data_IF_918017061684
#
_entry.id   IF_918017061684
#
_cell.length_a   1.000
_cell.length_b   1.000
_cell.length_c   1.000
_cell.angle_alpha   90.00
_cell.angle_beta   90.00
_cell.angle_gamma   90.00
#
_symmetry.space_group_name_H-M   'P 1'
#
loop_
_entity.id
_entity.type
_entity.pdbx_description
1 polymer ?
#
# COMPACT_ATOMS: atom_id res chain seq x y z
N UNK A 1 43.88 -1.94 39.68
CA UNK A 1 42.65 -2.10 38.46
C UNK A 1 41.59 -2.96 38.75
N UNK A 2 40.56 -1.32 37.97
CA UNK A 2 39.66 -1.84 38.90
C UNK A 2 38.72 -2.16 37.19
N UNK A 3 38.18 -3.58 37.39
CA UNK A 3 37.32 -3.60 36.17
C UNK A 3 36.08 -2.34 36.03
N UNK A 4 36.11 -2.01 34.96
CA UNK A 4 34.70 -1.62 34.19
C UNK A 4 34.10 -2.90 33.66
N UNK A 5 33.13 -2.88 34.79
CA UNK A 5 31.98 -3.42 34.39
C UNK A 5 31.26 -3.31 33.43
N UNK A 6 30.62 -3.65 32.06
CA UNK A 6 29.71 -3.66 31.13
C UNK A 6 28.36 -3.13 31.35
N UNK A 7 28.09 -2.07 31.68
CA UNK A 7 26.81 -2.35 31.50
C UNK A 7 26.34 -2.59 30.19
N UNK A 8 24.89 -3.51 30.20
CA UNK A 8 24.47 -4.22 28.92
C UNK A 8 23.66 -2.99 28.57
N UNK A 9 24.40 -2.55 27.18
CA UNK A 9 23.70 -1.84 26.06
C UNK A 9 22.21 -1.86 26.60
N UNK A 10 21.30 -1.03 26.48
CA UNK A 10 19.89 -0.72 26.46
C UNK A 10 19.10 -1.23 25.48
N UNK A 11 18.64 -2.46 24.99
CA UNK A 11 18.11 -2.88 24.00
C UNK A 11 17.02 -1.99 23.16
N UNK A 12 16.84 -0.78 23.07
CA UNK A 12 16.17 0.58 22.51
C UNK A 12 16.60 0.34 21.09
N UNK A 13 17.54 0.09 20.77
CA UNK A 13 18.18 -0.06 19.18
C UNK A 13 18.24 -1.29 18.54
N UNK A 14 17.32 -2.39 18.81
CA UNK A 14 17.47 -3.57 18.39
C UNK A 14 16.48 -3.53 16.99
N UNK A 15 14.91 -2.86 17.16
CA UNK A 15 14.05 -3.27 16.53
C UNK A 15 13.85 -1.76 15.70
N UNK A 16 14.71 -0.91 15.77
CA UNK A 16 14.65 0.30 14.73
C UNK A 16 13.13 1.35 15.01
N UNK A 17 12.81 1.09 16.26
CA UNK A 17 11.83 1.86 16.74
C UNK A 17 11.72 3.21 17.19
N UNK A 18 11.02 4.18 16.24
CA UNK A 18 10.81 5.18 16.50
C UNK A 18 9.48 6.12 17.15
N UNK A 19 9.72 6.26 18.40
CA UNK A 19 8.24 6.59 19.34
C UNK A 19 7.91 7.61 19.21
N UNK A 20 6.40 8.08 19.21
CA UNK A 20 5.74 9.16 18.58
C UNK A 20 5.71 10.09 19.81
N UNK A 21 6.47 11.16 19.92
CA UNK A 21 6.47 12.13 21.27
C UNK A 21 5.94 13.63 21.00
N UNK A 22 5.25 13.59 19.86
CA UNK A 22 4.15 14.67 19.47
C UNK A 22 3.02 14.13 19.68
N UNK A 23 2.03 14.30 20.62
CA UNK A 23 0.92 13.92 20.52
C UNK A 23 -0.79 14.32 20.19
N UNK A 24 -0.12 15.48 18.99
CA UNK A 24 -0.82 15.67 17.76
C UNK A 24 -0.90 14.69 16.76
N UNK A 25 -0.05 13.63 16.66
CA UNK A 25 -0.06 12.86 15.63
C UNK A 25 -0.99 11.25 15.68
N UNK A 26 -0.50 11.16 17.19
CA UNK A 26 -1.86 9.84 17.26
C UNK A 26 -2.90 10.44 17.20
N UNK A 27 -3.19 11.79 17.80
CA UNK A 27 -4.54 12.38 17.90
C UNK A 27 -5.10 12.38 16.37
N UNK A 28 -4.52 13.20 15.33
CA UNK A 28 -4.49 12.72 14.22
C UNK A 28 -4.77 11.52 13.31
N UNK A 29 -4.03 10.58 13.79
CA UNK A 29 -4.41 8.77 13.25
C UNK A 29 -5.20 8.88 13.78
N UNK A 30 -5.87 8.45 15.17
CA UNK A 30 -7.09 8.21 15.70
C UNK A 30 -8.37 8.63 15.46
N UNK A 31 -8.35 9.87 15.11
CA UNK A 31 -9.28 10.94 14.34
C UNK A 31 -9.89 10.09 13.08
N UNK A 32 -8.89 10.00 12.02
CA UNK A 32 -8.99 9.28 10.93
C UNK A 32 -9.67 7.86 10.89
N UNK A 33 -9.48 7.19 11.99
CA UNK A 33 -10.13 5.96 12.68
C UNK A 33 -10.98 6.14 13.29
N UNK A 34 -11.68 6.92 14.27
CA UNK A 34 -12.97 7.41 14.87
C UNK A 34 -13.53 7.57 13.10
N UNK A 35 -13.56 7.86 12.56
CA UNK A 35 -14.40 8.09 10.55
C UNK A 35 -15.23 6.99 10.43
N UNK A 36 -14.38 5.89 10.60
CA UNK A 36 -14.48 4.29 10.29
C UNK A 36 -15.36 3.50 11.30
N UNK A 37 -15.91 2.26 11.07
CA UNK A 37 -16.86 1.24 11.47
C UNK A 37 -15.18 -0.10 11.92
N UNK A 38 -16.50 -1.18 12.73
CA UNK A 38 -15.95 -2.60 13.03
C UNK A 38 -14.52 -2.24 13.62
N UNK A 39 -13.85 -3.55 14.03
CA UNK A 39 -13.03 -3.77 14.81
C UNK A 39 -11.50 -2.68 14.33
N UNK A 40 -10.67 -2.50 15.06
CA UNK A 40 -9.26 -1.71 14.90
C UNK A 40 -7.78 -3.21 14.95
N UNK A 41 -7.51 -2.68 14.24
CA UNK A 41 -6.03 -4.15 13.86
C UNK A 41 -4.41 -2.73 14.28
N UNK A 42 -3.88 -3.31 15.13
CA UNK A 42 -2.99 -1.66 15.28
C UNK A 42 -1.79 -3.00 15.02
N UNK A 43 -0.79 -2.00 14.13
CA UNK A 43 0.49 -3.09 14.06
C UNK A 43 1.43 -2.33 14.72
N UNK A 44 2.23 -2.56 15.23
CA UNK A 44 3.64 -2.14 16.44
C UNK A 44 2.88 -1.68 17.42
N UNK A 45 2.05 -1.46 18.52
CA UNK A 45 1.67 -0.90 19.13
C UNK A 45 2.82 0.02 20.47
N UNK A 46 3.88 -0.66 20.40
CA UNK A 46 5.34 -0.12 20.92
C UNK A 46 5.03 0.52 22.58
N UNK A 47 4.83 1.94 22.98
CA UNK A 47 4.49 2.10 24.17
C UNK A 47 3.40 2.18 24.24
N UNK A 48 2.26 2.53 23.24
CA UNK A 48 1.15 2.97 23.49
C UNK A 48 0.59 4.12 23.08
N UNK A 49 1.25 5.13 22.53
CA UNK A 49 1.17 6.02 22.00
C UNK A 49 -0.34 5.94 20.98
N UNK A 50 -0.63 5.16 20.34
CA UNK A 50 -2.05 5.24 19.21
C UNK A 50 -3.09 4.26 20.36
N UNK A 51 -2.09 3.15 21.03
CA UNK A 51 -3.15 1.98 21.34
C UNK A 51 -4.14 2.73 22.53
N UNK A 52 -3.78 3.56 23.16
CA UNK A 52 -4.73 4.05 24.52
C UNK A 52 -5.53 4.85 24.18
N UNK A 53 -5.49 6.39 22.68
CA UNK A 53 -6.25 6.72 22.44
C UNK A 53 -7.48 5.99 21.88
N UNK A 54 -7.04 4.79 21.18
CA UNK A 54 -7.77 3.97 20.23
C UNK A 54 -8.90 2.94 20.80
N UNK A 55 -8.24 2.81 22.48
CA UNK A 55 -9.44 1.94 23.05
C UNK A 55 -10.69 3.19 23.65
N UNK A 56 -10.17 4.52 23.26
CA UNK A 56 -11.34 5.30 23.95
C UNK A 56 -12.36 5.51 22.97
N UNK A 57 -12.26 4.76 21.82
CA UNK A 57 -13.10 4.66 21.16
C UNK A 57 -14.51 4.07 21.24
N UNK A 58 -14.76 2.83 22.27
CA UNK A 58 -15.02 1.84 22.72
C UNK A 58 -15.53 0.31 21.49
N UNK A 59 -14.79 0.53 20.75
CA UNK A 59 -14.36 -0.43 19.53
C UNK A 59 -13.27 -1.66 20.46
N UNK A 60 -13.44 -2.86 19.65
CA UNK A 60 -12.45 -3.96 19.55
C UNK A 60 -11.04 -3.56 19.23
N UNK A 61 -10.27 -3.61 19.86
CA UNK A 61 -8.75 -3.32 19.43
C UNK A 61 -7.80 -4.55 19.79
N UNK A 62 -7.37 -5.06 18.78
CA UNK A 62 -5.87 -5.79 18.67
C UNK A 62 -4.86 -4.69 18.40
N UNK A 63 -3.82 -5.18 19.28
CA UNK A 63 -2.73 -4.39 19.18
C UNK A 63 -1.99 -5.38 18.95
N UNK A 64 -1.20 -5.74 17.52
CA UNK A 64 -0.13 -6.61 17.75
C UNK A 64 1.52 -5.70 18.01
N UNK A 65 2.33 -6.67 19.22
CA UNK A 65 3.54 -5.90 19.56
C UNK A 65 4.39 -6.86 19.26
N UNK A 66 5.60 -6.45 19.09
CA UNK A 66 6.65 -7.92 19.01
C UNK A 66 8.00 -7.65 20.02
N UNK A 67 7.87 -6.91 20.54
CA UNK A 67 8.68 -6.47 22.37
C UNK A 67 7.63 -6.66 23.36
N UNK A 68 8.27 -8.01 23.85
CA UNK A 68 7.49 -8.69 24.74
C UNK A 68 7.75 -7.61 26.18
N UNK A 69 8.30 -6.44 26.54
CA UNK A 69 8.21 -6.14 27.58
C UNK A 69 7.51 -4.85 27.39
N UNK A 70 7.05 -4.50 26.27
CA UNK A 70 5.73 -3.34 25.77
C UNK A 70 4.66 -4.04 25.77
N UNK A 71 4.60 -5.31 25.35
CA UNK A 71 3.40 -6.02 25.55
C UNK A 71 3.07 -6.24 27.11
N UNK A 72 3.77 -6.49 28.09
CA UNK A 72 3.72 -6.75 29.24
C UNK A 72 3.28 -5.45 30.05
N UNK A 73 3.62 -4.40 29.26
CA UNK A 73 3.55 -2.98 29.50
C UNK A 73 1.76 -2.22 29.48
N UNK A 74 1.82 -3.08 28.07
CA UNK A 74 0.23 -2.58 27.72
C UNK A 74 -0.62 -3.12 28.49
N UNK A 75 -0.45 -4.51 28.28
CA UNK A 75 -1.29 -5.20 29.34
C UNK A 75 -1.89 -4.90 30.63
N UNK A 76 -1.30 -4.35 31.53
CA UNK A 76 -1.07 -3.85 32.83
C UNK A 76 -1.95 -2.45 32.83
N UNK A 77 -1.58 -1.63 31.45
CA UNK A 77 -2.46 -0.18 31.31
C UNK A 77 -4.09 -0.08 30.74
N UNK A 78 -4.02 -1.06 29.88
CA UNK A 78 -4.96 -1.08 29.19
C UNK A 78 -6.15 -1.79 29.80
N UNK A 79 -7.90 -1.54 29.17
CA UNK A 79 -9.08 -1.86 29.41
C UNK A 79 -9.27 -3.77 28.80
N UNK A 80 -9.54 -4.15 29.30
CA UNK A 80 -10.23 -5.67 29.00
C UNK A 80 -10.69 -5.44 27.27
N UNK A 81 -11.18 -4.56 26.92
CA UNK A 81 -11.70 -4.59 25.59
C UNK A 81 -10.41 -4.07 24.35
N UNK A 82 -9.06 -4.36 25.14
CA UNK A 82 -7.93 -4.19 23.94
C UNK A 82 -7.19 -5.60 24.28
N UNK A 83 -7.33 -6.20 23.00
CA UNK A 83 -6.35 -7.77 23.48
C UNK A 83 -5.17 -7.28 22.28
N UNK A 84 -3.86 -7.29 23.46
CA UNK A 84 -2.40 -6.80 23.30
C UNK A 84 -1.61 -8.42 22.81
N UNK A 85 -1.66 -8.49 21.40
CA UNK A 85 -0.95 -9.68 21.04
C UNK A 85 0.65 -9.49 21.16
N UNK A 86 1.45 -10.51 21.63
CA UNK A 86 2.94 -10.88 21.19
C UNK A 86 3.14 -11.83 20.33
N UNK A 87 3.29 -11.13 19.14
CA UNK A 87 3.68 -11.53 18.08
C UNK A 87 4.24 -10.76 16.81
N UNK A 88 4.85 -10.95 16.04
CA UNK A 88 5.07 -10.46 14.69
C UNK A 88 4.20 -10.49 13.62
N UNK A 89 3.75 -9.01 13.28
CA UNK A 89 2.94 -8.35 12.45
C UNK A 89 2.52 -9.70 10.95
N UNK A 90 4.24 -9.56 10.17
CA UNK A 90 3.99 -10.42 9.52
C UNK A 90 3.69 -11.15 9.03
N UNK A 91 3.78 -12.04 10.30
CA UNK A 91 3.41 -14.10 10.45
C UNK A 91 1.92 -14.07 10.87
N UNK A 92 1.19 -12.35 11.76
CA UNK A 92 -0.06 -13.14 12.73
C UNK A 92 -1.15 -13.04 11.69
N UNK A 93 -2.21 -13.80 11.90
CA UNK A 93 -3.19 -13.49 11.13
C UNK A 93 -3.93 -12.52 11.25
N UNK A 94 -4.51 -11.88 10.16
CA UNK A 94 -5.71 -11.17 10.28
C UNK A 94 -7.40 -11.21 10.78
N UNK A 95 -7.32 -10.35 11.82
CA UNK A 95 -8.84 -11.02 11.74
C UNK A 95 -9.75 -11.00 10.32
N UNK A 96 -10.72 -11.94 10.69
CA UNK A 96 -11.52 -12.21 9.50
C UNK A 96 -12.36 -11.43 9.15
N UNK A 97 -13.14 -10.83 9.71
CA UNK A 97 -14.05 -9.51 9.70
C UNK A 97 -13.82 -8.30 9.31
N UNK A 98 -14.14 -7.40 8.03
CA UNK A 98 -13.88 -6.49 8.16
C UNK A 98 -13.52 -5.48 9.46
N UNK A 99 -12.40 -5.20 9.28
CA UNK A 99 -11.49 -4.29 10.36
C UNK A 99 -10.51 -3.02 9.15
N UNK A 100 -10.10 -1.99 10.63
CA UNK A 100 -9.34 -1.03 10.29
C UNK A 100 -7.92 -1.59 10.90
N UNK A 101 -7.00 -0.92 10.18
CA UNK A 101 -5.67 -1.19 9.90
C UNK A 101 -4.65 -0.02 10.88
N UNK A 102 -4.14 0.41 11.51
CA UNK A 102 -3.68 1.32 12.03
C UNK A 102 -2.13 1.39 12.71
N UNK A 103 -1.15 1.99 12.63
CA UNK A 103 0.14 1.62 13.30
C UNK A 103 1.26 2.73 12.76
N UNK A 104 2.26 3.12 13.60
CA UNK A 104 3.49 3.97 13.37
C UNK A 104 4.65 2.46 13.11
N UNK A 105 4.92 2.60 11.47
CA UNK A 105 5.20 1.62 10.88
C UNK A 105 6.74 1.28 10.96
N UNK A 106 7.62 0.48 11.11
CA UNK A 106 9.10 0.61 11.48
C UNK A 106 9.03 0.90 9.90
N UNK A 107 10.17 1.74 9.71
CA UNK A 107 10.67 2.14 9.04
C UNK A 107 11.22 1.15 7.57
N UNK A 108 12.17 0.60 7.96
CA UNK A 108 12.77 -0.45 7.35
C UNK A 108 11.65 -1.95 7.09
N UNK A 109 10.60 -1.68 7.48
CA UNK A 109 10.06 -2.57 7.16
C UNK A 109 8.42 -2.47 6.49
N UNK A 110 8.57 -1.06 6.19
CA UNK A 110 7.18 -0.39 5.40
C UNK A 110 6.64 -1.42 4.38
N UNK A 111 7.99 -1.80 3.57
CA UNK A 111 8.33 -2.07 1.97
C UNK A 111 7.05 -4.00 2.56
N UNK A 112 7.51 -4.87 3.27
CA UNK A 112 7.37 -6.08 3.44
C UNK A 112 5.80 -5.70 4.19
N UNK A 113 5.49 -4.83 5.00
CA UNK A 113 4.12 -4.70 5.53
C UNK A 113 3.31 -4.32 4.88
N UNK A 114 3.00 -2.96 3.85
CA UNK A 114 2.68 -2.81 2.82
C UNK A 114 1.89 -3.77 1.80
N UNK A 115 3.25 -4.71 2.06
CA UNK A 115 2.55 -5.81 0.54
C UNK A 115 1.68 -6.51 0.92
N UNK A 116 2.50 -7.45 2.28
CA UNK A 116 1.42 -8.21 3.16
C UNK A 116 -0.15 -7.90 3.24
N UNK A 117 -0.42 -6.27 3.83
CA UNK A 117 -1.74 -5.74 4.20
C UNK A 117 -2.49 -5.62 2.72
N UNK A 118 -1.66 -5.56 1.53
CA UNK A 118 -2.41 -4.83 0.56
C UNK A 118 -2.72 -6.55 0.12
N UNK A 119 -2.35 -7.56 -0.05
CA UNK A 119 -2.53 -8.90 -0.03
C UNK A 119 -3.40 -9.78 1.00
N UNK A 120 -4.30 -8.76 1.94
CA UNK A 120 -5.00 -9.36 2.85
C UNK A 120 -6.33 -8.83 2.60
N UNK A 121 -7.63 -9.74 2.43
CA UNK A 121 -9.02 -9.48 2.04
C UNK A 121 -9.68 -8.32 2.90
N UNK A 122 -9.62 -8.79 4.14
CA UNK A 122 -10.46 -8.78 4.70
C UNK A 122 -10.91 -7.00 5.81
N UNK A 123 -9.45 -6.30 5.38
CA UNK A 123 -9.64 -5.21 6.18
C UNK A 123 -10.22 -3.92 4.79
N UNK A 124 -10.93 -2.57 5.57
CA UNK A 124 -11.59 -1.84 4.67
C UNK A 124 -10.39 -0.50 4.84
N UNK A 125 -10.35 -0.38 5.69
CA UNK A 125 -9.56 1.04 5.63
C UNK A 125 -7.85 1.04 6.76
N UNK A 126 -7.06 1.45 6.03
CA UNK A 126 -5.41 1.59 7.06
C UNK A 126 -4.94 2.63 6.98
N UNK A 127 -4.42 3.03 8.15
CA UNK A 127 -4.12 4.75 8.51
C UNK A 127 -2.68 4.22 9.11
N UNK A 128 -1.87 4.41 8.44
CA UNK A 128 -0.23 4.20 8.29
C UNK A 128 0.57 5.51 8.27
N UNK A 129 1.14 5.72 9.43
CA UNK A 129 2.77 6.30 9.48
C UNK A 129 3.89 5.44 9.05
N UNK A 130 4.58 5.92 7.82
CA UNK A 130 5.69 5.47 7.25
C UNK A 130 6.47 6.62 6.72
N UNK A 131 7.80 6.11 6.64
CA UNK A 131 8.75 7.63 5.30
C UNK A 131 7.85 8.46 4.81
N UNK A 132 8.41 9.49 5.06
CA UNK A 132 7.69 10.50 4.01
C UNK A 132 7.63 10.38 2.82
N UNK A 133 8.67 9.82 1.66
CA UNK A 133 8.99 9.67 0.74
C UNK A 133 7.99 8.25 0.22
N UNK A 134 7.95 7.32 1.37
CA UNK A 134 7.04 6.13 0.95
C UNK A 134 5.79 6.27 0.70
N UNK A 135 5.16 7.08 1.52
CA UNK A 135 3.78 8.17 1.84
C UNK A 135 3.40 8.27 0.54
N UNK A 136 4.58 9.50 -0.02
CA UNK A 136 4.31 10.66 -1.34
C UNK A 136 4.45 9.91 -2.58
N UNK A 137 5.27 8.68 -2.58
CA UNK A 137 5.64 7.68 -3.83
C UNK A 137 4.25 6.94 -4.10
N UNK A 138 3.26 6.52 -2.55
CA UNK A 138 2.03 5.66 -2.91
C UNK A 138 1.09 6.60 -3.09
N UNK A 139 1.25 7.85 -2.71
CA UNK A 139 -0.05 8.77 -3.35
C UNK A 139 0.36 9.28 -4.49
N UNK A 140 1.28 8.61 -5.12
CA UNK A 140 1.34 8.96 -6.81
C UNK A 140 1.86 10.78 -6.47
N UNK A 141 2.62 11.21 -5.43
CA UNK A 141 2.90 12.47 -5.72
C UNK A 141 4.63 12.42 -6.35
N UNK A 142 4.63 13.05 -7.31
CA UNK A 142 5.88 12.81 -7.91
C UNK A 142 6.12 11.78 -8.86
N UNK A 143 4.82 11.31 -9.33
CA UNK A 143 5.32 9.84 -9.68
C UNK A 143 5.12 8.73 -8.69
N UNK A 144 4.30 7.99 -9.70
CA UNK A 144 4.07 6.56 -8.95
C UNK A 144 5.43 5.43 -9.03
N UNK A 145 4.86 4.88 -7.98
CA UNK A 145 6.24 3.06 -8.21
C UNK A 145 5.55 2.08 -9.12
N UNK A 146 5.82 1.30 -9.50
CA UNK A 146 5.21 0.21 -9.97
C UNK A 146 4.69 -0.86 -8.97
N UNK A 147 4.43 -0.44 -7.51
CA UNK A 147 4.00 -1.38 -6.77
C UNK A 147 2.59 -0.82 -6.82
N UNK A 148 2.83 0.80 -6.85
CA UNK A 148 1.57 1.81 -5.99
C UNK A 148 0.61 1.49 -7.61
N UNK A 149 0.80 1.77 -8.68
CA UNK A 149 0.19 1.23 -9.95
C UNK A 149 -0.80 -0.17 -9.98
N UNK A 150 0.55 -1.30 -9.60
CA UNK A 150 0.12 -2.58 -9.60
C UNK A 150 -1.53 -2.23 -8.37
N UNK A 151 -1.31 -2.19 -7.34
CA UNK A 151 -2.97 -1.53 -6.88
C UNK A 151 -3.76 -0.94 -6.77
N UNK A 152 -3.44 0.12 -7.73
CA UNK A 152 -4.60 1.35 -7.79
C UNK A 152 -5.96 0.56 -8.06
N UNK A 153 -6.16 -0.13 -8.65
CA UNK A 153 -7.85 -0.66 -9.13
C UNK A 153 -8.45 -1.10 -8.23
N UNK A 154 -7.65 -1.82 -7.32
CA UNK A 154 -8.36 -2.07 -5.82
C UNK A 154 -8.13 -1.33 -4.71
N UNK A 155 -7.06 -0.18 -4.11
CA UNK A 155 -6.73 1.05 -3.60
C UNK A 155 -6.28 1.94 -3.63
N UNK A 156 -7.42 3.08 -3.34
CA UNK A 156 -6.53 4.27 -3.29
C UNK A 156 -5.70 4.65 -1.86
N UNK A 157 -4.82 5.99 -2.24
CA UNK A 157 -3.42 5.96 -1.35
C UNK A 157 -3.91 7.62 -1.35
N UNK A 158 -4.27 7.86 -0.36
CA UNK A 158 -4.20 9.77 0.32
C UNK A 158 -2.85 10.23 1.76
N UNK A 159 -2.44 10.81 0.82
CA UNK A 159 -1.80 11.51 1.62
C UNK A 159 -2.30 12.45 2.47
N UNK A 160 -2.51 12.17 3.84
CA UNK A 160 -2.69 13.08 4.69
C UNK A 160 -2.08 14.01 5.14
N UNK A 161 -0.76 13.81 6.09
CA UNK A 161 0.08 14.82 6.83
C UNK A 161 1.27 14.64 6.19
N UNK A 162 2.22 15.11 6.16
CA UNK A 162 3.70 14.93 6.80
C UNK A 162 4.08 15.52 8.20
N UNK A 163 4.75 14.53 8.74
CA UNK A 163 5.06 14.17 10.28
C UNK A 163 6.67 14.36 10.04
N UNK A 164 7.50 15.95 10.99
CA UNK A 164 8.76 16.11 11.28
C UNK A 164 9.12 14.74 12.19
N UNK A 165 10.87 14.63 11.69
CA UNK A 165 11.58 13.81 12.19
C UNK A 165 11.87 13.93 13.78
N UNK A 166 11.25 15.24 14.56
CA UNK A 166 11.32 15.87 15.76
C UNK A 166 9.95 15.25 16.29
N UNK A 167 9.17 15.13 16.20
CA UNK A 167 7.96 14.00 16.27
C UNK A 167 8.23 12.76 16.50
N UNK A 168 9.31 12.71 16.31
CA UNK A 168 9.96 11.08 17.37
C UNK A 168 10.81 10.58 17.88
N UNK A 169 11.24 9.86 18.72
CA UNK A 169 12.27 9.78 19.70
C UNK A 169 12.76 8.39 19.67
N UNK A 170 13.70 8.33 19.56
CA UNK A 170 14.93 8.34 18.58
C UNK A 170 14.19 9.01 17.32
N UNK A 171 14.78 10.26 17.14
CA UNK A 171 14.19 11.04 15.63
C UNK A 171 14.83 10.09 14.60
N UNK A 172 14.28 10.11 13.59
CA UNK A 172 14.75 9.14 12.55
C UNK A 172 15.21 10.43 11.27
N UNK A 173 16.19 9.93 10.49
CA UNK A 173 17.08 10.34 9.50
C UNK A 173 15.68 11.15 8.70
N UNK A 174 14.28 10.35 8.81
CA UNK A 174 13.95 11.70 7.21
C UNK A 174 12.57 11.69 7.95
N UNK A 175 11.35 12.46 7.76
CA UNK A 175 10.44 12.88 8.36
C UNK A 175 9.41 11.65 8.37
N UNK A 176 8.43 11.45 8.81
CA UNK A 176 7.17 10.56 8.51
C UNK A 176 6.39 10.94 7.34
N UNK A 177 5.48 10.44 7.23
CA UNK A 177 4.46 10.87 6.09
C UNK A 177 2.94 9.62 5.96
N UNK A 178 1.71 10.47 6.90
CA UNK A 178 0.55 9.13 7.34
C UNK A 178 -0.34 9.39 5.74
N UNK A 179 -0.56 8.30 6.17
CA UNK A 179 -1.14 7.40 5.02
C UNK A 179 -2.41 6.89 4.88
N UNK A 180 -3.31 7.46 4.47
CA UNK A 180 -4.47 6.12 4.19
C UNK A 180 -5.00 5.82 3.27
N UNK A 181 -5.25 4.36 3.65
CA UNK A 181 -5.42 3.69 2.44
C UNK A 181 -7.00 3.14 2.16
N UNK A 182 -7.61 3.16 1.16
CA UNK A 182 -8.76 2.62 1.31
C UNK A 182 -9.36 1.81 -0.20
N UNK A 183 -10.27 1.07 0.47
CA UNK A 183 -10.29 0.10 -0.89
C UNK A 183 -11.45 0.84 -2.16
N UNK A 184 -10.70 0.01 -3.05
CA UNK A 184 -11.86 0.56 -4.23
C UNK A 184 -12.04 -0.85 -4.98
N UNK A 185 -12.80 -0.40 -6.15
CA UNK A 185 -13.27 -1.92 -7.20
C UNK A 185 -13.20 -1.07 -8.28
N UNK A 186 -12.26 -0.48 -9.17
CA UNK A 186 -12.29 -0.61 -10.26
C UNK A 186 -12.37 -1.47 -11.41
N UNK A 187 -11.67 -2.52 -11.05
CA UNK A 187 -11.45 -3.61 -11.68
C UNK A 187 -11.81 -5.08 -10.76
N UNK A 188 -12.74 -6.20 -11.70
CA UNK A 188 -12.53 -6.95 -11.11
C UNK A 188 -11.34 -8.11 -10.12
N UNK A 189 -11.51 -8.85 -9.22
CA UNK A 189 -10.39 -9.46 -8.32
C UNK A 189 -10.07 -10.37 -9.57
N UNK A 190 -10.49 -10.83 -9.97
CA UNK A 190 -10.10 -12.31 -11.30
C UNK A 190 -8.91 -11.35 -12.32
N UNK A 191 -9.09 -10.18 -12.14
CA UNK A 191 -8.02 -9.25 -13.33
C UNK A 191 -7.07 -9.42 -12.32
N UNK A 192 -6.95 -8.81 -11.41
CA UNK A 192 -5.70 -8.92 -10.47
C UNK A 192 -3.72 -9.34 -11.10
N UNK A 193 -4.18 -10.49 -10.77
CA UNK A 193 -2.64 -11.24 -11.75
C UNK A 193 -2.57 -10.39 -12.72
N UNK A 194 -3.04 -10.53 -14.07
CA UNK A 194 -2.92 -10.03 -15.14
C UNK A 194 -2.29 -9.11 -15.28
N UNK A 195 -3.62 -7.82 -14.81
CA UNK A 195 -3.38 -6.44 -14.65
C UNK A 195 -1.74 -6.13 -14.11
N UNK A 196 -1.51 -6.85 -13.23
CA UNK A 196 0.08 -6.69 -12.47
C UNK A 196 0.84 -6.83 -12.94
N UNK A 197 0.99 -8.25 -13.45
CA UNK A 197 1.89 -8.38 -14.96
C UNK A 197 2.05 -7.54 -15.95
N UNK A 198 0.90 -6.79 -16.60
CA UNK A 198 0.86 -5.79 -17.67
C UNK A 198 1.48 -4.95 -17.05
N UNK A 199 1.12 -4.65 -15.55
CA UNK A 199 1.91 -3.31 -15.21
C UNK A 199 3.76 -3.70 -14.86
N UNK A 200 3.72 -4.53 -14.24
CA UNK A 200 5.14 -4.70 -14.15
C UNK A 200 5.95 -4.28 -15.72
N UNK A 201 5.32 -5.15 -16.65
CA UNK A 201 5.84 -5.13 -18.14
C UNK A 201 5.94 -3.68 -18.71
N UNK A 202 4.99 -3.03 -18.32
CA UNK A 202 4.69 -1.29 -18.58
C UNK A 202 6.28 -0.89 -18.16
N UNK A 203 6.16 -0.92 -16.92
CA UNK A 203 7.12 -0.05 -16.27
C UNK A 203 8.65 -0.44 -16.02
N UNK A 204 8.60 -1.89 -16.18
CA UNK A 204 10.27 -2.57 -16.37
C UNK A 204 10.49 -2.25 -18.00
N UNK A 205 9.63 -2.30 -19.28
CA UNK A 205 9.95 -2.02 -20.62
C UNK A 205 11.00 -0.85 -21.09
N UNK A 206 11.52 -1.12 -21.99
CA UNK A 206 12.85 -0.08 -22.62
C UNK A 206 11.88 0.80 -23.55
N UNK A 207 11.89 1.90 -23.49
CA UNK A 207 11.13 3.19 -24.57
C UNK A 207 11.71 4.16 -24.18
N UNK A 208 11.37 5.53 -24.95
CA UNK A 208 11.60 6.88 -24.83
C UNK A 208 10.35 7.42 -24.11
N UNK A 209 8.60 6.48 -24.19
CA UNK A 209 7.93 6.68 -23.61
C UNK A 209 7.05 5.63 -23.81
N UNK A 210 5.87 5.98 -22.95
CA UNK A 210 5.00 4.93 -22.96
C UNK A 210 4.05 4.30 -24.16
N UNK A 211 3.97 4.95 -25.59
CA UNK A 211 4.39 4.59 -26.83
C UNK A 211 5.40 3.69 -27.36
N UNK A 212 6.58 3.96 -27.38
CA UNK A 212 7.85 3.08 -27.68
C UNK A 212 7.55 1.77 -26.68
N UNK A 213 7.26 1.83 -25.12
CA UNK A 213 7.25 0.41 -24.64
C UNK A 213 6.25 -0.21 -24.95
N UNK A 214 4.82 0.13 -25.29
CA UNK A 214 3.68 -0.43 -25.76
C UNK A 214 3.89 -1.28 -27.05
N UNK A 215 4.75 -0.84 -28.52
CA UNK A 215 4.69 -1.12 -29.30
C UNK A 215 5.83 -2.35 -29.23
N UNK A 216 7.44 -1.91 -28.30
CA UNK A 216 8.08 -3.24 -28.45
C UNK A 216 7.57 -4.49 -27.66
N UNK A 217 6.25 -4.33 -27.26
CA UNK A 217 5.57 -5.14 -26.23
C UNK A 217 4.71 -5.93 -27.41
N UNK A 218 4.73 -5.46 -28.39
CA UNK A 218 3.30 -5.60 -29.58
C UNK A 218 1.58 -5.46 -28.53
N UNK A 219 1.93 -4.52 -28.23
CA UNK A 219 1.15 -4.12 -27.52
C UNK A 219 -0.10 -2.77 -28.35
N UNK A 220 0.71 -2.48 -28.98
CA UNK A 220 0.31 -0.97 -29.87
C UNK A 220 -0.88 -1.19 -31.05
N UNK A 221 -1.61 -1.29 -30.55
CA UNK A 221 -2.89 -1.64 -31.63
C UNK A 221 -3.91 -0.72 -31.90
N UNK A 222 -4.72 -0.39 -32.79
CA UNK A 222 -5.47 0.97 -32.87
C UNK A 222 -6.53 1.59 -31.39
N UNK A 223 -6.64 0.93 -30.86
CA UNK A 223 -7.49 1.06 -29.88
C UNK A 223 -6.51 1.81 -28.76
N UNK A 224 -5.37 1.23 -28.87
CA UNK A 224 -4.20 1.65 -27.79
C UNK A 224 -4.21 2.74 -28.28
N UNK A 225 -3.81 3.08 -29.57
CA UNK A 225 -3.23 4.10 -30.15
C UNK A 225 -4.06 5.19 -30.45
N UNK A 226 -5.68 5.32 -30.20
CA UNK A 226 -6.65 6.27 -29.42
C UNK A 226 -6.42 6.97 -28.26
N UNK A 227 -6.31 6.10 -27.51
CA UNK A 227 -6.09 5.67 -25.96
C UNK A 227 -5.00 6.95 -25.55
N UNK A 228 -3.87 6.58 -26.24
CA UNK A 228 -2.73 7.08 -26.38
C UNK A 228 -2.68 8.97 -26.88
N UNK A 229 -3.51 9.11 -27.82
CA UNK A 229 -3.86 9.84 -28.31
C UNK A 229 -5.08 10.70 -27.74
N UNK A 230 -5.54 9.82 -27.11
CA UNK A 230 -7.01 11.09 -26.11
C UNK A 230 -6.21 11.45 -25.05
N UNK A 231 -5.14 11.16 -24.15
CA UNK A 231 -5.15 11.19 -22.75
C UNK A 231 -3.50 12.09 -22.94
N UNK A 232 -3.09 12.24 -24.47
CA UNK A 232 -1.81 12.89 -24.61
C UNK A 232 -0.64 11.92 -23.59
N UNK A 233 -0.57 10.51 -23.99
CA UNK A 233 0.47 9.88 -23.07
C UNK A 233 1.49 9.14 -23.65
N UNK A 234 1.35 9.59 -25.47
CA UNK A 234 2.52 8.80 -25.84
C UNK A 234 3.98 9.20 -25.37
N UNK A 235 4.38 9.94 -24.88
CA UNK A 235 5.82 10.68 -24.43
C UNK A 235 5.54 10.69 -22.95
N UNK A 236 4.53 10.44 -22.24
CA UNK A 236 4.55 10.29 -20.96
C UNK A 236 5.30 8.73 -20.20
N UNK A 237 5.93 9.01 -19.07
CA UNK A 237 6.49 7.94 -18.77
C UNK A 237 5.13 6.86 -17.95
N UNK A 238 5.64 5.84 -17.12
CA UNK A 238 4.85 4.50 -16.56
C UNK A 238 4.44 5.66 -15.73
N UNK A 239 5.20 6.14 -14.97
CA UNK A 239 5.29 6.53 -13.13
C UNK A 239 4.61 7.75 -13.39
N UNK A 240 4.30 8.59 -14.50
CA UNK A 240 3.23 9.53 -14.34
C UNK A 240 1.78 9.42 -14.80
N UNK A 241 1.34 8.26 -15.48
CA UNK A 241 0.01 8.11 -15.35
C UNK A 241 -0.58 8.21 -13.58
N UNK A 242 -1.92 8.71 -13.90
CA UNK A 242 -2.96 8.40 -13.31
C UNK A 242 -3.38 7.36 -13.23
N UNK A 243 -4.15 6.65 -11.61
CA UNK A 243 -4.73 5.33 -11.62
C UNK A 243 -5.71 5.09 -12.28
N UNK A 244 -6.53 5.77 -12.87
CA UNK A 244 -7.91 6.13 -13.77
C UNK A 244 -6.74 5.71 -15.37
N UNK A 245 -5.82 6.33 -15.68
CA UNK A 245 -5.25 6.08 -16.58
C UNK A 245 -4.68 4.62 -17.12
N UNK A 246 -4.25 3.95 -16.09
CA UNK A 246 -3.75 2.61 -15.78
C UNK A 246 -5.05 1.75 -16.17
N UNK A 247 -6.35 2.18 -15.70
CA UNK A 247 -7.44 1.45 -15.35
C UNK A 247 -7.84 1.49 -16.96
N UNK A 248 -7.96 2.35 -17.90
CA UNK A 248 -8.38 2.79 -18.90
C UNK A 248 -7.62 1.99 -20.10
N UNK A 249 -5.96 2.01 -19.66
CA UNK A 249 -5.44 1.54 -20.62
C UNK A 249 -5.10 -0.11 -20.84
N UNK A 250 -5.46 -0.69 -19.49
CA UNK A 250 -5.49 -1.87 -19.04
C UNK A 250 -6.69 -2.36 -19.87
N UNK A 251 -7.81 -1.73 -19.96
CA UNK A 251 -9.34 -1.98 -20.57
C UNK A 251 -9.08 -1.76 -22.53
N UNK A 252 -8.50 -0.93 -22.50
CA UNK A 252 -7.89 -1.10 -24.28
C UNK A 252 -7.20 -1.85 -24.90
N UNK A 253 -5.97 -2.26 -24.12
CA UNK A 253 -4.61 -3.71 -24.54
C UNK A 253 -5.64 -4.32 -24.31
N UNK A 254 -7.42 -4.69 -23.27
CA UNK A 254 -7.72 -6.06 -23.14
C UNK A 254 -8.68 -6.09 -24.43
N UNK A 255 -9.14 -5.11 -24.66
CA UNK A 255 -10.26 -4.91 -25.95
C UNK A 255 -10.09 -6.30 -26.97
N UNK A 256 -10.74 -7.72 -27.06
CA UNK A 256 -10.62 -7.94 -27.99
C UNK A 256 -10.46 -7.61 -29.59
N UNK A 257 -9.74 -7.33 -30.55
CA UNK A 257 -9.90 -7.35 -31.99
C UNK A 257 -11.40 -7.26 -32.46
N UNK A 258 -12.27 -6.91 -32.22
CA UNK A 258 -13.74 -7.05 -33.53
C UNK A 258 -13.14 -6.71 -34.37
N UNK A 259 -12.15 -6.95 -34.96
CA UNK A 259 -12.11 -6.32 -36.48
C UNK A 259 -10.57 -7.94 -36.93
N UNK A 260 -10.44 -8.65 -36.37
CA UNK A 260 -10.51 -10.19 -37.42
C UNK A 260 -11.20 -10.66 -37.70
N UNK A 261 -11.69 -9.18 -38.61
CA UNK A 261 -12.94 -10.16 -39.71
C UNK A 261 -12.24 -10.88 -40.55
N UNK A 262 -13.59 -12.13 -41.07
CA UNK A 262 -13.13 -13.10 -41.29
C UNK A 262 -12.87 -12.75 -43.21
N UNK A 263 -11.65 -12.82 -43.40
CA UNK A 263 -11.16 -13.14 -44.55
C UNK A 263 -11.02 -14.72 -45.23
N UNK A 264 -12.00 -15.48 -44.77
CA UNK A 264 -12.27 -16.44 -45.45
C UNK A 264 -12.30 -16.91 -46.79
N UNK A 265 -11.49 -16.52 -48.03
CA UNK A 265 -11.76 -16.33 -49.15
C UNK A 265 -12.82 -17.81 -49.69
N UNK A 266 -13.93 -17.37 -49.98
CA UNK A 266 -14.54 -18.27 -50.94
C UNK A 266 -13.68 -17.96 -52.48
N UNK A 267 -13.04 -19.40 -52.30
CA UNK A 267 -12.75 -19.95 -53.83
C UNK A 267 -13.51 -20.90 -54.66
N UNK A 268 -14.79 -20.66 -54.39
CA UNK A 268 -15.42 -21.44 -55.40
C UNK A 268 -14.61 -22.15 -56.73
N UNK A 269 -14.63 -23.41 -56.81
CA UNK A 269 -13.81 -24.13 -57.88
C UNK A 269 -15.00 -24.91 -58.44
N UNK A 270 -15.88 -24.70 -59.50
CA UNK A 270 -16.83 -25.32 -60.00
C UNK A 270 -15.48 -26.03 -61.48
N UNK A 271 -15.59 -27.31 -61.16
CA UNK A 271 -15.71 -27.96 -62.36
C UNK A 271 -16.71 -28.88 -62.41
N UNK A 272 -17.39 -28.89 -63.67
CA UNK A 272 -18.27 -29.88 -64.20
C UNK A 272 -17.37 -31.11 -65.06
N UNK A 273 -17.70 -32.53 -64.72
CA UNK A 273 -18.19 -33.31 -65.36
C UNK A 273 -18.27 -35.17 -64.64
#
# INVERSE_FOLDING_TARGET
>A
MRHLEHLPSDGRHENGQNFLTDPRVPRQMVDLVARTSGPILEIGAGDGAITVPLARLGRPVVAVEIDERQVRRLRRRLPRTVEVRHADYLRSPHPAEPHVVVGNVPFHLTTAILRRLLDEPAWSRAVLLVQWEVARRRAGVGGATMLTAQWWPWYSFDLCARVPARAFRPAPSTDGGLLSISRRSSLPASERAAYQRFVAEVFTGRGRGLCDVLRRRGLLDDAVRAWLASHRAATALPRDLTADQWVTLWRAVRRPDAARGDHGGIRGGVRAR
#
